data_IF_639406223524
#
_entry.id   IF_639406223524
#
_cell.length_a   1.000
_cell.length_b   1.000
_cell.length_c   1.000
_cell.angle_alpha   90.00
_cell.angle_beta   90.00
_cell.angle_gamma   90.00
#
_symmetry.space_group_name_H-M   'P 1'
#
loop_
_entity.id
_entity.type
_entity.pdbx_description
1 polymer ?
#
# COMPACT_ATOMS: atom_id res chain seq x y z
N UNK A 1 3.03 -20.65 4.47
CA UNK A 1 3.57 -19.97 3.68
C UNK A 1 2.62 -19.44 2.68
N UNK A 2 1.31 -20.19 1.94
CA UNK A 2 0.45 -19.82 1.26
C UNK A 2 -0.05 -18.57 1.61
N UNK A 3 -0.74 -18.52 2.79
CA UNK A 3 -1.74 -17.13 3.32
C UNK A 3 -0.56 -15.96 3.36
N UNK A 4 0.75 -15.59 3.13
CA UNK A 4 1.50 -14.79 3.12
C UNK A 4 1.06 -14.47 1.98
N UNK A 5 1.84 -15.09 0.83
CA UNK A 5 1.86 -15.18 -0.89
C UNK A 5 0.14 -14.46 -0.93
N UNK A 6 -0.59 -14.95 -0.99
CA UNK A 6 -2.29 -14.60 -1.08
C UNK A 6 -2.34 -13.48 -0.66
N UNK A 7 -2.02 -13.10 0.62
CA UNK A 7 -1.94 -11.84 1.78
C UNK A 7 -1.05 -10.47 0.59
N UNK A 8 -0.09 -11.35 -0.07
CA UNK A 8 0.74 -10.32 -0.73
C UNK A 8 -0.28 -9.87 -2.07
N UNK A 9 -0.81 -10.73 -2.71
CA UNK A 9 -1.40 -10.59 -3.86
C UNK A 9 -2.63 -9.64 -3.61
N UNK A 10 -3.08 -9.94 -2.83
CA UNK A 10 -4.62 -9.06 -2.17
C UNK A 10 -4.47 -7.32 -1.74
N UNK A 11 -2.58 -7.31 -1.10
CA UNK A 11 -2.40 -6.08 -1.20
C UNK A 11 -2.38 -5.50 -2.75
N UNK A 12 -1.34 -6.26 -3.27
CA UNK A 12 -1.00 -5.74 -4.71
C UNK A 12 -2.06 -5.43 -5.60
N UNK A 13 -3.51 -5.92 -5.05
CA UNK A 13 -4.49 -5.53 -6.15
C UNK A 13 -5.57 -4.29 -5.69
N UNK A 14 -5.31 -4.49 -4.44
CA UNK A 14 -5.65 -3.22 -3.33
C UNK A 14 -4.85 -1.98 -4.07
N UNK A 15 -3.28 -2.20 -4.22
CA UNK A 15 -2.93 -0.86 -4.83
C UNK A 15 -3.29 -0.22 -6.04
N UNK A 16 -3.28 -1.44 -7.02
CA UNK A 16 -3.73 -1.48 -8.24
C UNK A 16 -5.23 -0.58 -8.23
N UNK A 17 -6.25 -1.01 -7.72
CA UNK A 17 -7.37 -0.78 -7.40
C UNK A 17 -7.43 1.30 -6.46
N UNK A 18 -6.65 1.25 -5.82
CA UNK A 18 -6.12 2.49 -5.59
C UNK A 18 -5.41 3.34 -6.69
N UNK A 19 -4.62 2.84 -7.54
CA UNK A 19 -4.36 3.81 -8.41
C UNK A 19 -5.50 4.53 -9.24
N UNK A 20 -6.61 2.98 -9.60
CA UNK A 20 -6.93 3.49 -10.51
C UNK A 20 -8.34 4.52 -10.40
N UNK A 21 -8.66 4.49 -8.47
CA UNK A 21 -9.90 4.86 -7.92
C UNK A 21 -9.76 6.25 -7.60
N UNK A 22 -8.39 6.51 -7.02
CA UNK A 22 -8.05 7.62 -6.90
C UNK A 22 -7.02 8.51 -7.56
N UNK A 23 -8.08 9.88 -7.86
CA UNK A 23 -7.04 11.06 -8.86
C UNK A 23 -5.98 11.15 -9.33
N UNK A 24 -5.82 11.33 -9.79
CA UNK A 24 -3.93 11.48 -10.55
C UNK A 24 -3.52 12.70 -9.31
N UNK A 25 -3.90 13.93 -8.81
CA UNK A 25 -3.55 14.54 -8.36
C UNK A 25 -2.98 13.97 -6.71
N UNK A 26 -3.30 12.78 -6.15
CA UNK A 26 -3.12 12.19 -4.91
C UNK A 26 -2.35 10.75 -5.61
N UNK A 27 -2.59 10.29 -6.18
CA UNK A 27 -1.37 9.60 -6.93
C UNK A 27 -0.99 9.79 -8.29
N UNK A 28 -0.06 9.70 -8.61
CA UNK A 28 0.74 10.42 -9.67
C UNK A 28 1.55 8.56 -10.26
N UNK A 29 0.89 8.42 -11.56
CA UNK A 29 2.15 7.59 -12.17
C UNK A 29 2.47 7.67 -13.62
N UNK A 30 3.99 8.18 -13.70
CA UNK A 30 3.89 9.09 -14.87
C UNK A 30 5.07 7.68 -15.48
N UNK A 31 4.20 6.98 -16.29
CA UNK A 31 4.53 5.92 -17.06
C UNK A 31 4.65 6.47 -18.13
N UNK A 32 5.65 7.26 -18.93
CA UNK A 32 5.67 7.14 -19.88
C UNK A 32 5.06 6.45 -21.02
N UNK A 33 6.12 6.07 -22.18
CA UNK A 33 5.92 4.80 -22.99
C UNK A 33 6.47 3.31 -22.33
N UNK A 34 6.68 3.55 -20.78
CA UNK A 34 7.14 1.99 -20.32
C UNK A 34 6.55 1.44 -19.36
N UNK A 35 5.52 0.80 -20.10
CA UNK A 35 4.75 -0.45 -19.11
C UNK A 35 5.61 -0.97 -18.47
N UNK A 36 6.94 -1.65 -17.84
CA UNK A 36 7.73 -1.85 -17.71
C UNK A 36 8.11 -1.41 -16.04
N UNK A 37 7.84 -0.03 -16.06
CA UNK A 37 7.77 0.67 -14.48
C UNK A 37 7.13 0.26 -13.69
N UNK A 38 5.47 -0.11 -14.07
CA UNK A 38 4.80 -0.77 -13.23
C UNK A 38 4.53 -1.64 -13.00
N UNK A 39 5.10 -2.97 -13.55
CA UNK A 39 5.69 -4.15 -13.17
C UNK A 39 6.73 -3.86 -11.88
N UNK A 40 7.78 -3.40 -12.37
CA UNK A 40 8.64 -2.53 -11.05
C UNK A 40 8.42 -2.41 -10.08
N UNK A 41 7.53 -0.86 -9.64
CA UNK A 41 6.99 -0.59 -8.37
C UNK A 41 5.84 -1.94 -8.17
N UNK A 42 5.12 -2.43 -8.67
CA UNK A 42 4.52 -3.62 -8.21
C UNK A 42 5.23 -4.37 -7.50
N UNK A 43 6.43 -4.89 -7.98
CA UNK A 43 7.67 -5.70 -7.32
C UNK A 43 8.32 -5.01 -6.30
N UNK A 44 8.66 -3.64 -6.36
CA UNK A 44 8.99 -3.10 -4.92
C UNK A 44 7.72 -2.67 -4.17
N UNK A 45 6.45 -2.47 -4.08
CA UNK A 45 5.67 -2.60 -3.57
C UNK A 45 5.41 -3.84 -2.60
N UNK A 46 5.33 -5.00 -3.24
CA UNK A 46 5.05 -6.56 -2.69
C UNK A 46 6.34 -6.63 -1.79
N UNK A 47 7.70 -6.52 -2.25
CA UNK A 47 8.76 -6.44 -1.47
C UNK A 47 8.97 -6.11 0.17
N UNK A 48 8.12 -4.83 -0.14
CA UNK A 48 7.89 -3.64 1.41
C UNK A 48 6.82 -4.40 2.14
N UNK A 49 5.50 -4.68 1.31
CA UNK A 49 4.81 -5.38 2.31
C UNK A 49 4.93 -6.63 2.48
N UNK A 50 5.93 -7.70 1.64
CA UNK A 50 6.68 -8.89 2.67
C UNK A 50 7.39 -8.71 3.52
N UNK A 51 8.47 -7.61 3.59
CA UNK A 51 9.51 -7.75 4.27
C UNK A 51 9.20 -6.58 5.60
N UNK A 52 8.74 -5.08 5.48
CA UNK A 52 9.12 -4.47 6.13
C UNK A 52 7.56 -4.42 6.91
N UNK A 53 6.92 -4.87 6.42
CA UNK A 53 4.86 -4.77 7.02
C UNK A 53 5.01 -5.93 8.35
N UNK A 54 5.50 -7.21 8.19
CA UNK A 54 5.45 -7.76 9.35
C UNK A 54 6.02 -7.37 10.38
N UNK A 55 7.43 -6.96 10.14
CA UNK A 55 8.47 -6.36 10.89
C UNK A 55 7.66 -4.99 11.68
N UNK A 56 6.93 -4.36 11.27
CA UNK A 56 6.32 -2.97 11.48
C UNK A 56 5.46 -3.14 12.63
N UNK A 57 4.42 -4.15 11.97
CA UNK A 57 3.42 -4.43 12.55
C UNK A 57 3.59 -5.56 13.93
N UNK A 58 4.65 -5.99 14.33
CA UNK A 58 5.36 -6.70 15.44
C UNK A 58 5.51 -6.01 16.24
N UNK A 59 6.35 -4.81 15.56
CA UNK A 59 6.44 -3.54 17.08
C UNK A 59 5.39 -2.80 16.95
N UNK A 60 4.65 -2.65 16.57
CA UNK A 60 3.07 -1.36 16.58
C UNK A 60 2.22 -2.41 17.35
N UNK A 61 2.64 -4.26 17.32
CA UNK A 61 1.22 -4.70 17.74
C UNK A 61 0.85 -4.19 19.31
N UNK A 62 1.35 -3.94 20.25
CA UNK A 62 1.01 -3.06 21.50
C UNK A 62 0.30 -1.79 21.20
N UNK A 63 0.65 -1.11 20.66
CA UNK A 63 -0.38 -0.21 20.12
C UNK A 63 -1.39 -0.44 19.52
N UNK A 64 -0.97 -1.12 18.47
CA UNK A 64 -2.22 -1.31 17.87
C UNK A 64 -3.78 -1.84 18.53
N UNK A 65 -3.16 -2.73 19.50
CA UNK A 65 -4.54 -3.21 20.57
C UNK A 65 -4.71 -1.95 21.46
N UNK A 66 -4.45 -1.08 21.81
CA UNK A 66 -4.88 0.52 22.37
C UNK A 66 -5.26 1.44 21.64
N UNK A 67 -4.95 1.22 19.92
CA UNK A 67 -5.54 2.04 19.07
C UNK A 67 -7.23 1.25 18.62
N UNK A 68 -7.49 -0.18 18.54
CA UNK A 68 -8.49 -0.65 17.98
C UNK A 68 -8.17 -0.91 16.62
N UNK A 69 -6.99 -1.47 16.30
CA UNK A 69 -6.65 -1.80 15.15
C UNK A 69 -6.44 -0.35 14.03
N UNK A 70 -6.37 1.17 14.64
CA UNK A 70 -6.16 2.36 13.44
C UNK A 70 -4.80 2.16 13.66
N UNK A 71 -3.93 1.75 14.31
CA UNK A 71 -2.78 1.82 13.61
C UNK A 71 -1.93 0.64 12.33
N UNK A 72 -3.33 -0.17 12.17
CA UNK A 72 -2.59 -1.10 11.11
C UNK A 72 -3.43 0.11 9.92
N UNK A 73 -4.12 1.33 9.73
CA UNK A 73 -4.76 2.01 8.84
C UNK A 73 -3.37 3.03 8.43
N UNK A 74 -2.67 3.13 9.49
CA UNK A 74 -1.23 3.72 9.40
C UNK A 74 -0.28 3.25 8.42
N UNK A 75 0.02 2.40 9.07
CA UNK A 75 1.32 1.16 8.95
C UNK A 75 0.56 0.73 7.04
N UNK A 76 -0.53 1.05 6.45
CA UNK A 76 -0.88 1.04 5.16
C UNK A 76 -0.59 2.31 4.24
N UNK A 77 -0.01 3.12 4.60
CA UNK A 77 0.05 4.45 4.16
C UNK A 77 1.12 4.44 4.17
N UNK A 78 2.16 3.87 5.80
CA UNK A 78 3.62 4.10 5.62
C UNK A 78 3.91 3.87 4.71
N UNK A 79 3.88 2.14 4.34
CA UNK A 79 4.09 1.50 3.17
C UNK A 79 3.54 1.86 1.71
N UNK A 80 2.61 2.16 1.62
CA UNK A 80 2.64 3.16 0.48
C UNK A 80 3.07 4.31 -0.01
N UNK A 81 3.53 5.39 1.00
CA UNK A 81 4.59 6.32 1.00
C UNK A 81 5.86 5.98 0.81
N UNK A 82 6.41 4.94 1.54
CA UNK A 82 7.79 3.97 1.25
C UNK A 82 8.01 3.94 -0.27
N UNK A 83 6.86 3.19 -0.62
CA UNK A 83 7.04 2.45 -1.87
C UNK A 83 7.23 3.56 -2.90
N UNK A 84 6.50 4.85 -2.63
CA UNK A 84 6.59 6.02 -3.54
C UNK A 84 8.19 6.94 -3.36
N UNK A 85 8.58 6.75 -2.19
CA UNK A 85 10.03 6.92 -2.04
C UNK A 85 11.19 5.94 -2.61
N UNK A 86 10.73 5.05 -2.86
CA UNK A 86 11.48 3.96 -3.67
C UNK A 86 11.79 3.86 -5.00
N UNK A 87 10.30 4.35 -5.82
CA UNK A 87 10.27 4.43 -6.94
C UNK A 87 10.56 5.89 -7.19
N UNK A 88 10.46 6.66 -6.32
CA UNK A 88 11.24 7.67 -6.87
C UNK A 88 12.82 7.83 -7.19
N UNK A 89 13.63 7.29 -5.75
CA UNK A 89 14.71 7.19 -5.76
C UNK A 89 15.31 6.15 -7.29
N UNK A 90 14.45 4.64 -7.64
CA UNK A 90 14.59 4.28 -8.70
C UNK A 90 13.64 4.83 -10.10
N UNK A 91 13.55 6.39 -10.14
CA UNK A 91 12.80 6.49 -11.29
C UNK A 91 12.12 6.24 -12.01
N UNK A 92 11.09 5.25 -11.28
CA UNK A 92 9.80 4.40 -12.06
C UNK A 92 8.90 5.46 -11.70
N UNK A 93 8.87 6.22 -11.41
CA UNK A 93 7.46 7.57 -11.68
C UNK A 93 6.09 7.43 -10.95
N UNK A 94 6.29 6.31 -10.22
CA UNK A 94 4.95 6.48 -8.99
C UNK A 94 5.37 7.60 -7.69
N UNK A 95 4.42 8.55 -7.93
CA UNK A 95 4.31 9.35 -6.67
C UNK A 95 2.91 9.45 -5.79
N UNK A 96 3.22 9.88 -4.82
CA UNK A 96 1.69 9.77 -3.72
C UNK A 96 1.28 11.67 -3.34
N UNK A 97 0.54 12.09 -4.57
CA UNK A 97 0.64 13.15 -4.44
C UNK A 97 2.20 14.43 -4.73
N UNK A 98 2.78 15.13 -4.51
CA UNK A 98 4.07 15.26 -4.56
C UNK A 98 4.94 14.65 -4.28
N UNK A 99 5.24 13.63 -3.48
CA UNK A 99 6.16 12.64 -2.77
C UNK A 99 6.60 11.97 -3.91
N UNK A 100 7.72 11.72 -4.02
CA UNK A 100 9.33 12.46 -3.74
C UNK A 100 9.06 12.99 -5.06
N UNK A 101 9.74 14.62 -4.11
CA UNK A 101 10.70 14.91 -2.48
C UNK A 101 9.51 15.85 -1.98
N UNK A 102 8.46 16.53 -1.97
CA UNK A 102 8.08 16.81 -1.04
C UNK A 102 6.84 16.56 -0.29
N UNK A 103 6.49 16.27 0.90
CA UNK A 103 5.80 16.06 1.65
C UNK A 103 4.63 17.47 2.06
N UNK A 104 4.12 17.49 1.42
CA UNK A 104 3.25 18.49 0.92
C UNK A 104 1.59 17.76 1.66
N UNK A 105 0.60 19.16 1.72
CA UNK A 105 -0.83 18.65 2.24
C UNK A 105 -1.70 17.24 1.46
N UNK A 106 -1.04 17.36 0.01
CA UNK A 106 -1.75 16.52 -0.70
C UNK A 106 -1.34 14.89 -0.65
N UNK A 107 0.19 15.44 -0.73
CA UNK A 107 0.84 13.66 -0.38
C UNK A 107 0.69 12.99 1.03
N UNK A 108 0.04 13.72 1.72
CA UNK A 108 -0.91 13.12 2.85
C UNK A 108 -2.00 12.83 3.32
N UNK A 109 -2.54 13.33 2.52
CA UNK A 109 -4.05 13.40 2.00
C UNK A 109 -3.89 12.12 0.86
N UNK A 110 -3.54 12.12 -0.14
CA UNK A 110 -3.07 10.91 -0.86
C UNK A 110 -2.94 9.86 -0.54
N UNK A 111 -1.86 9.53 0.81
CA UNK A 111 -1.30 8.61 1.31
C UNK A 111 -2.82 8.09 2.43
N UNK A 112 -3.19 8.95 3.21
CA UNK A 112 -4.17 8.80 3.97
C UNK A 112 -5.68 8.02 3.65
N UNK A 113 -5.84 8.49 2.42
CA UNK A 113 -6.94 7.69 1.69
C UNK A 113 -6.62 6.85 0.78
N UNK A 114 -6.04 6.52 0.19
CA UNK A 114 -5.56 5.25 -0.38
C UNK A 114 -4.71 3.76 0.31
N UNK A 115 -4.50 4.37 1.69
CA UNK A 115 -4.38 3.48 2.87
C UNK A 115 -5.88 3.17 3.32
N UNK A 116 -7.34 4.32 3.37
CA UNK A 116 -8.55 3.50 3.63
C UNK A 116 -9.18 2.34 2.40
N UNK A 117 -8.66 3.40 1.21
CA UNK A 117 -8.90 2.01 -0.09
C UNK A 117 -8.09 0.87 0.08
N UNK A 118 -7.31 1.04 -0.06
CA UNK A 118 -6.26 -0.23 0.76
C UNK A 118 -6.78 -1.30 1.83
N UNK A 119 -7.35 -0.71 2.98
CA UNK A 119 -7.59 -1.10 4.01
C UNK A 119 -9.13 -1.98 4.38
N UNK A 120 -10.01 -0.40 3.30
CA UNK A 120 -10.92 -1.66 2.74
C UNK A 120 -11.30 -2.95 1.65
N UNK A 121 -10.09 -1.96 0.34
CA UNK A 121 -10.14 -3.92 -0.16
C UNK A 121 -9.53 -5.21 0.38
N UNK A 122 -8.57 -4.58 1.35
CA UNK A 122 -8.33 -5.65 1.68
C UNK A 122 -8.82 -6.47 2.94
N UNK A 123 -9.98 -5.37 3.70
CA UNK A 123 -11.40 -6.44 4.69
C UNK A 123 -11.89 -6.97 3.38
N UNK A 124 -12.64 -6.23 2.50
CA UNK A 124 -13.43 -6.81 1.55
C UNK A 124 -12.59 -8.51 1.00
N UNK A 125 -12.10 -8.09 0.40
CA UNK A 125 -10.71 -9.58 -0.20
C UNK A 125 -10.84 -10.05 1.28
N UNK A 126 -10.50 -9.78 2.06
CA UNK A 126 -10.32 -10.97 3.55
C UNK A 126 -11.80 -11.82 3.99
N UNK A 127 -12.96 -11.07 4.09
CA UNK A 127 -14.23 -11.45 3.71
C UNK A 127 -14.85 -12.36 2.65
N UNK A 128 -14.19 -11.98 1.55
CA UNK A 128 -14.28 -12.71 0.16
C UNK A 128 -13.91 -14.00 -0.02
N UNK A 129 -12.31 -14.08 0.31
CA UNK A 129 -11.47 -15.12 0.26
C UNK A 129 -11.36 -15.63 1.52
N UNK A 130 -12.26 -15.32 2.39
CA UNK A 130 -11.79 -16.23 4.05
C UNK A 130 -12.61 -17.41 3.41
N UNK A 131 -11.56 -18.44 3.36
CA UNK A 131 -11.98 -20.06 3.66
C UNK A 131 -13.24 -19.72 4.38
N UNK A 132 -14.42 -20.68 5.00
CA UNK A 132 -15.75 -21.13 6.18
C UNK A 132 -14.69 -21.78 6.26
N UNK A 133 -13.36 -21.75 7.24
CA UNK A 133 -13.57 -22.30 8.99
C UNK A 133 -13.99 -21.67 9.98
N UNK A 134 -15.61 -22.86 9.27
CA UNK A 134 -16.99 -22.74 10.38
C UNK A 134 -16.01 -24.24 10.59
N UNK A 135 -16.23 -24.39 12.21
CA UNK A 135 -15.73 -25.44 12.80
C UNK A 135 -14.36 -26.06 12.85
#
# INVERSE_FOLDING_TARGET
MVELIVRILINAAALLVAIKVLPSNLISFNYGNDWWKLLLVALVFALVNSYIKPIVKALSMPIGLLTLGLIAFVINALMLLLTAFLSGQLKLGFKVGDFPPTLNSDAIIGAVLAALIISVVSALASIALSPRKIL
#
